data_IF_313473427233
#
_entry.id   IF_313473427233
#
_cell.length_a   1.000
_cell.length_b   1.000
_cell.length_c   1.000
_cell.angle_alpha   90.00
_cell.angle_beta   90.00
_cell.angle_gamma   90.00
#
_symmetry.space_group_name_H-M   'P 1'
#
loop_
_entity.id
_entity.type
_entity.pdbx_description
1 polymer ?
#
# COMPACT_ATOMS: atom_id res chain seq x y z
N UNK A 1 12.01 68.07 -13.04
CA UNK A 1 10.99 67.31 -13.97
C UNK A 1 11.14 66.13 -14.11
N UNK A 2 11.70 64.76 -13.12
CA UNK A 2 10.19 63.84 -12.49
C UNK A 2 10.72 62.99 -13.43
N UNK A 3 11.29 61.80 -12.93
CA UNK A 3 11.84 60.04 -12.74
C UNK A 3 10.89 59.43 -13.94
N UNK A 4 11.87 58.77 -14.68
CA UNK A 4 11.64 57.88 -15.22
C UNK A 4 12.22 56.66 -14.21
N UNK A 5 10.90 56.29 -13.59
CA UNK A 5 10.89 55.42 -12.63
C UNK A 5 11.47 53.71 -13.29
N UNK A 6 12.22 52.75 -12.96
CA UNK A 6 12.26 51.63 -13.54
C UNK A 6 11.09 50.66 -13.41
N UNK A 7 10.98 50.08 -14.98
CA UNK A 7 10.18 49.03 -14.76
C UNK A 7 9.75 47.92 -13.60
N UNK A 8 8.76 48.08 -13.23
CA UNK A 8 8.15 47.03 -11.97
C UNK A 8 8.56 45.67 -13.23
N UNK A 9 9.50 44.56 -12.97
CA UNK A 9 8.90 43.80 -13.62
C UNK A 9 7.97 43.17 -12.96
N UNK A 10 7.02 43.06 -13.77
CA UNK A 10 6.12 41.50 -12.81
C UNK A 10 6.68 40.49 -13.25
N UNK A 11 7.05 40.00 -12.02
CA UNK A 11 7.70 38.58 -11.70
C UNK A 11 6.53 37.83 -12.61
N UNK A 12 6.73 37.09 -13.55
CA UNK A 12 5.60 36.12 -14.01
C UNK A 12 5.41 35.06 -12.85
N UNK A 13 4.06 35.30 -12.30
CA UNK A 13 3.77 34.14 -11.33
C UNK A 13 4.46 33.00 -11.81
N UNK A 14 5.00 32.35 -10.81
CA UNK A 14 5.73 31.03 -11.28
C UNK A 14 4.60 29.97 -11.00
N UNK A 15 3.98 29.56 -11.53
CA UNK A 15 2.92 28.14 -11.32
C UNK A 15 3.55 26.57 -11.23
N UNK A 16 3.03 25.73 -11.01
CA UNK A 16 3.45 24.31 -11.27
C UNK A 16 3.82 23.67 -12.63
N UNK A 17 4.25 23.32 -13.26
CA UNK A 17 4.06 22.58 -14.83
C UNK A 17 2.82 21.67 -14.83
N UNK A 18 2.36 21.29 -16.16
CA UNK A 18 1.82 20.73 -16.32
C UNK A 18 2.10 19.10 -15.74
N UNK A 19 0.87 18.30 -15.19
CA UNK A 19 1.83 16.43 -15.19
C UNK A 19 2.30 16.60 -16.13
N UNK A 20 2.03 16.37 -17.18
CA UNK A 20 2.63 15.99 -18.38
C UNK A 20 4.18 16.11 -18.37
N UNK A 21 4.31 17.35 -18.41
CA UNK A 21 5.99 17.57 -18.37
C UNK A 21 6.68 17.58 -17.26
N UNK A 22 5.84 17.13 -16.13
CA UNK A 22 6.83 16.66 -14.53
C UNK A 22 6.51 15.29 -15.59
N UNK A 23 5.94 14.45 -15.50
CA UNK A 23 6.54 12.72 -15.58
C UNK A 23 7.13 12.63 -16.75
N UNK A 24 7.28 13.72 -17.70
CA UNK A 24 8.67 13.67 -18.93
C UNK A 24 9.84 14.20 -18.08
N UNK A 25 10.34 14.93 -17.15
CA UNK A 25 11.05 15.44 -16.26
C UNK A 25 11.21 14.19 -15.36
N UNK A 26 10.58 14.11 -14.82
CA UNK A 26 10.72 12.22 -13.93
C UNK A 26 11.42 11.19 -14.90
N UNK A 27 10.51 10.80 -15.84
CA UNK A 27 11.51 9.96 -16.75
C UNK A 27 13.22 10.42 -17.03
N UNK A 28 13.54 11.59 -17.87
CA UNK A 28 14.94 12.12 -18.44
C UNK A 28 15.53 11.93 -16.83
N UNK A 29 15.33 12.23 -15.64
CA UNK A 29 15.81 12.25 -13.94
C UNK A 29 16.34 10.67 -13.43
N UNK A 30 15.37 9.82 -14.47
CA UNK A 30 15.02 8.48 -13.94
C UNK A 30 16.59 7.90 -13.42
N UNK A 31 17.46 8.02 -14.71
CA UNK A 31 19.15 7.40 -14.57
C UNK A 31 20.16 8.56 -14.02
N UNK A 32 19.67 9.43 -12.97
CA UNK A 32 20.93 10.17 -12.49
C UNK A 32 20.10 10.37 -10.98
N UNK A 33 20.78 10.17 -9.78
CA UNK A 33 20.40 10.25 -8.45
C UNK A 33 20.41 12.24 -8.94
N UNK A 34 21.43 12.55 -8.89
CA UNK A 34 21.78 14.19 -9.02
C UNK A 34 20.62 14.91 -10.11
N UNK A 35 20.64 14.78 -10.79
CA UNK A 35 19.12 14.96 -11.76
C UNK A 35 17.81 15.04 -11.27
N UNK A 36 17.11 14.08 -10.06
CA UNK A 36 16.35 13.34 -9.33
C UNK A 36 16.37 14.64 -8.24
N UNK A 37 17.06 14.68 -7.68
CA UNK A 37 17.23 15.34 -6.62
C UNK A 37 17.53 17.07 -7.18
N UNK A 38 17.96 17.16 -8.21
CA UNK A 38 17.69 18.27 -8.65
C UNK A 38 16.34 18.69 -8.90
N UNK A 39 15.68 18.01 -9.87
CA UNK A 39 14.21 18.49 -9.93
C UNK A 39 13.46 18.54 -9.13
N UNK A 40 13.63 17.65 -7.44
CA UNK A 40 12.70 17.55 -6.60
C UNK A 40 13.48 19.43 -6.00
N UNK A 41 14.35 19.95 -6.07
CA UNK A 41 14.89 21.23 -5.51
C UNK A 41 13.98 22.21 -6.69
N UNK A 42 13.90 22.18 -7.46
CA UNK A 42 13.51 23.10 -8.31
C UNK A 42 11.66 23.09 -8.20
N UNK A 43 11.49 22.09 -8.11
CA UNK A 43 9.73 21.72 -7.70
C UNK A 43 9.68 22.57 -6.56
N UNK A 44 10.12 22.64 -5.46
CA UNK A 44 10.93 23.26 -4.16
C UNK A 44 10.40 24.87 -4.30
N UNK A 45 11.41 25.29 -5.14
CA UNK A 45 11.92 26.60 -5.50
C UNK A 45 10.89 26.78 -6.18
N UNK A 46 9.81 26.49 -7.44
CA UNK A 46 8.61 26.78 -7.96
C UNK A 46 7.58 27.24 -6.71
N UNK A 47 7.41 26.17 -5.63
CA UNK A 47 6.42 26.46 -4.92
C UNK A 47 6.35 27.75 -3.90
N UNK A 48 8.08 27.51 -3.50
CA UNK A 48 7.94 28.26 -2.43
C UNK A 48 8.14 30.04 -3.08
N UNK A 49 8.73 30.68 -4.20
CA UNK A 49 8.01 31.64 -5.17
C UNK A 49 7.14 31.83 -5.77
N UNK A 50 5.91 31.01 -5.60
CA UNK A 50 4.90 31.06 -6.51
C UNK A 50 3.90 32.07 -5.22
N UNK A 51 3.60 33.18 -5.35
CA UNK A 51 2.66 34.03 -4.98
C UNK A 51 0.96 33.21 -5.22
N UNK A 52 0.92 32.51 -6.21
CA UNK A 52 -0.46 32.13 -6.33
C UNK A 52 -0.76 30.95 -5.59
N UNK A 53 0.25 29.75 -5.63
CA UNK A 53 0.09 28.87 -4.59
C UNK A 53 -0.02 29.03 -3.10
N UNK A 54 0.88 30.30 -2.46
CA UNK A 54 1.15 30.24 -1.04
C UNK A 54 -0.43 31.08 -1.01
N UNK A 55 -1.04 31.57 -1.52
CA UNK A 55 -2.41 32.20 -1.67
C UNK A 55 -3.52 31.62 -1.53
N UNK A 56 -3.63 30.49 -2.09
CA UNK A 56 -4.47 29.33 -2.94
C UNK A 56 -4.61 27.71 -1.35
N UNK A 57 -5.35 28.07 -0.37
CA UNK A 57 -5.03 26.88 -0.01
C UNK A 57 -5.40 25.73 -0.87
N UNK A 58 -6.48 25.05 -1.69
CA UNK A 58 -6.37 24.41 -2.53
C UNK A 58 -4.84 23.72 -3.41
N UNK A 59 -4.91 25.42 -4.01
CA UNK A 59 -3.58 25.06 -4.81
C UNK A 59 -2.26 24.47 -4.31
N UNK A 60 -2.08 25.22 -2.86
CA UNK A 60 -0.94 24.60 -1.90
C UNK A 60 -1.08 23.38 -1.44
N UNK A 61 -2.11 23.07 -1.26
CA UNK A 61 -2.92 21.32 -0.98
C UNK A 61 -2.21 20.45 -2.14
N UNK A 62 -2.32 21.25 -3.23
CA UNK A 62 -1.38 20.14 -4.74
C UNK A 62 -0.74 20.09 -4.96
N UNK A 63 0.00 21.71 -4.55
CA UNK A 63 1.48 21.46 -4.82
C UNK A 63 2.44 20.67 -3.77
N UNK A 64 1.41 20.53 -2.10
CA UNK A 64 2.48 19.79 -1.45
C UNK A 64 1.87 18.01 -1.71
N UNK A 65 1.24 18.16 -2.31
CA UNK A 65 1.16 16.33 -3.17
C UNK A 65 2.15 16.08 -4.37
N UNK A 66 2.57 16.77 -5.12
CA UNK A 66 3.45 17.25 -6.28
C UNK A 66 4.70 17.18 -5.47
N UNK A 67 4.71 17.78 -4.43
CA UNK A 67 6.70 18.28 -3.75
C UNK A 67 6.69 16.70 -3.30
N UNK A 68 5.26 16.16 -2.64
CA UNK A 68 5.76 14.67 -2.20
C UNK A 68 6.08 13.34 -2.78
N UNK A 69 4.89 13.68 -3.99
CA UNK A 69 5.33 13.21 -5.20
C UNK A 69 6.75 13.10 -5.68
N UNK A 70 7.10 14.00 -6.31
CA UNK A 70 8.72 14.28 -6.60
C UNK A 70 9.94 14.04 -5.65
N UNK A 71 9.52 14.13 -4.34
CA UNK A 71 10.44 13.86 -3.48
C UNK A 71 11.05 12.38 -2.92
N UNK A 72 9.51 11.80 -3.10
CA UNK A 72 9.58 10.34 -3.17
C UNK A 72 10.32 9.40 -4.46
N UNK A 73 9.98 10.19 -5.91
CA UNK A 73 10.92 10.14 -6.73
C UNK A 73 11.86 9.95 -6.71
N UNK A 74 12.71 11.45 -5.94
CA UNK A 74 14.25 10.87 -6.04
C UNK A 74 14.54 10.79 -4.72
N UNK A 75 13.88 10.18 -3.69
CA UNK A 75 14.48 9.21 -2.86
C UNK A 75 14.61 7.78 -3.79
N UNK A 76 13.42 7.02 -4.41
CA UNK A 76 13.33 6.09 -5.11
C UNK A 76 14.83 5.72 -5.89
N UNK A 77 15.05 6.97 -7.05
CA UNK A 77 15.96 6.72 -7.52
C UNK A 77 17.06 7.03 -7.11
N UNK A 78 17.39 7.86 -5.79
CA UNK A 78 18.39 7.63 -4.97
C UNK A 78 18.91 5.67 -4.28
N UNK A 79 17.64 5.41 -3.96
CA UNK A 79 17.86 3.97 -3.86
C UNK A 79 18.39 2.98 -4.97
N UNK A 80 17.68 3.26 -6.03
CA UNK A 80 18.08 2.42 -7.16
C UNK A 80 19.64 2.47 -7.39
N UNK A 81 20.19 3.44 -7.20
CA UNK A 81 21.63 3.90 -7.63
C UNK A 81 22.90 3.95 -6.25
N UNK A 82 22.09 3.54 -4.91
CA UNK A 82 22.71 3.35 -3.90
C UNK A 82 23.72 2.25 -4.13
N UNK A 83 25.01 2.89 -4.11
CA UNK A 83 26.12 1.51 -4.52
C UNK A 83 26.76 1.67 -2.60
N UNK A 84 25.80 0.73 -2.19
CA UNK A 84 26.29 -0.08 -0.58
C UNK A 84 27.53 -1.01 -1.07
N UNK A 85 27.85 -1.56 -2.30
CA UNK A 85 28.83 -2.37 -3.10
C UNK A 85 30.28 -1.36 -2.84
N UNK A 86 30.95 -2.06 -2.02
CA UNK A 86 32.77 -2.00 -1.84
C UNK A 86 33.36 -2.67 -3.33
N UNK A 87 32.67 -1.85 -4.32
CA UNK A 87 33.10 -2.25 -5.82
C UNK A 87 34.62 -2.90 -6.01
N UNK A 88 35.48 -1.63 -5.15
CA UNK A 88 36.85 -1.61 -5.22
C UNK A 88 37.46 -2.86 -3.76
N UNK A 89 36.85 -2.98 -2.98
CA UNK A 89 36.85 -4.63 -2.22
C UNK A 89 36.92 -5.91 -2.52
N UNK A 90 36.36 -5.85 -4.03
CA UNK A 90 36.09 -7.12 -5.20
C UNK A 90 34.33 -7.41 -4.55
N UNK A 91 33.39 -6.85 -4.04
CA UNK A 91 31.96 -7.18 -3.80
C UNK A 91 31.92 -6.79 -4.91
N UNK A 92 30.82 -7.61 -5.32
CA UNK A 92 29.55 -7.76 -6.79
C UNK A 92 28.37 -6.64 -6.29
N UNK A 93 28.30 -5.59 -7.04
CA UNK A 93 26.98 -5.02 -6.97
C UNK A 93 25.52 -6.03 -6.97
N UNK A 94 25.29 -5.41 -6.40
CA UNK A 94 23.62 -6.52 -7.04
C UNK A 94 23.03 -5.82 -7.84
N UNK A 95 22.78 -7.02 -8.80
CA UNK A 95 22.56 -6.47 -9.91
C UNK A 95 21.32 -6.37 -10.38
N UNK A 96 20.12 -6.79 -9.16
CA UNK A 96 18.93 -6.07 -9.54
C UNK A 96 18.60 -4.49 -9.21
N UNK A 97 18.42 -3.53 -10.04
CA UNK A 97 17.49 -2.22 -9.38
C UNK A 97 16.47 -2.16 -8.50
N UNK A 98 16.04 -3.32 -8.79
CA UNK A 98 14.22 -3.42 -7.68
C UNK A 98 14.89 -3.97 -6.42
N UNK A 99 15.96 -5.00 -6.36
CA UNK A 99 16.46 -5.57 -5.10
C UNK A 99 17.21 -4.27 -4.71
N UNK A 100 18.17 -3.78 -5.05
CA UNK A 100 18.54 -2.45 -4.96
C UNK A 100 17.67 -1.36 -4.27
N UNK A 101 16.35 -0.85 -4.99
CA UNK A 101 15.68 -0.33 -4.31
C UNK A 101 14.97 -0.35 -3.04
N UNK A 102 14.61 -1.89 -2.96
CA UNK A 102 13.64 -1.94 -1.69
C UNK A 102 14.67 -2.64 -0.31
N UNK A 103 15.46 -2.73 -0.79
CA UNK A 103 16.82 -2.78 0.41
C UNK A 103 17.23 -0.87 1.16
N UNK A 104 17.13 -0.37 -0.15
CA UNK A 104 17.16 0.90 0.53
C UNK A 104 15.58 1.30 0.90
N UNK A 105 14.48 0.77 0.24
CA UNK A 105 13.39 1.28 1.57
C UNK A 105 13.54 0.65 2.87
N UNK A 106 13.69 -0.66 2.93
CA UNK A 106 13.74 -1.34 4.24
C UNK A 106 14.61 -0.77 4.91
N UNK A 107 15.85 -0.44 4.39
CA UNK A 107 17.15 0.59 5.42
C UNK A 107 16.29 1.80 5.63
N UNK A 108 15.99 2.42 5.31
CA UNK A 108 15.09 4.05 5.85
C UNK A 108 13.86 3.46 6.58
N UNK A 109 13.11 2.19 6.39
CA UNK A 109 11.78 2.18 7.30
C UNK A 109 12.24 2.16 8.79
N UNK A 110 14.05 0.97 8.66
CA UNK A 110 14.63 0.56 9.57
C UNK A 110 15.15 1.68 10.65
N UNK A 111 15.68 2.89 10.10
CA UNK A 111 16.35 3.87 10.37
C UNK A 111 14.95 4.79 11.22
N UNK A 112 13.61 4.93 10.54
CA UNK A 112 12.76 5.35 11.03
C UNK A 112 11.77 4.81 12.55
N UNK A 113 12.45 3.43 12.32
CA UNK A 113 11.40 2.41 13.96
C UNK A 113 12.64 2.50 14.26
N UNK A 114 13.94 2.44 14.25
CA UNK A 114 15.17 2.71 15.39
C UNK A 114 14.83 3.91 16.01
N UNK A 115 14.69 4.85 15.65
CA UNK A 115 14.64 6.20 16.50
C UNK A 115 13.11 6.29 17.32
N UNK A 116 12.29 5.52 17.36
CA UNK A 116 11.63 5.19 18.40
C UNK A 116 11.44 4.56 19.37
N UNK A 117 12.29 3.41 19.49
CA UNK A 117 12.92 2.54 20.34
C UNK A 117 11.33 1.78 21.11
N UNK A 118 10.72 0.99 19.99
CA UNK A 118 9.69 0.07 20.58
C UNK A 118 10.26 -0.68 21.25
N UNK A 119 9.74 -1.74 22.61
CA UNK A 119 9.97 -2.65 22.80
C UNK A 119 9.38 -3.98 22.58
N UNK A 120 8.42 -3.92 21.84
CA UNK A 120 8.21 -4.81 20.40
C UNK A 120 7.02 -4.51 19.98
N UNK A 121 6.56 -4.73 18.82
CA UNK A 121 5.59 -4.56 18.12
C UNK A 121 4.95 -6.38 17.19
N UNK A 122 3.50 -6.60 17.84
CA UNK A 122 2.41 -7.47 17.30
C UNK A 122 2.20 -7.38 15.78
N UNK A 123 2.26 -7.95 14.96
CA UNK A 123 2.22 -8.14 13.57
C UNK A 123 1.03 -9.01 13.31
N UNK A 124 -0.52 -8.60 13.47
CA UNK A 124 -1.33 -9.72 13.07
C UNK A 124 -1.78 -9.38 11.59
N UNK A 125 -2.13 -10.37 11.13
CA UNK A 125 -2.49 -11.19 9.50
C UNK A 125 -4.00 -12.05 9.58
N UNK A 126 -4.02 -11.43 8.31
CA UNK A 126 -5.52 -12.70 7.98
C UNK A 126 -5.58 -12.76 6.46
N UNK A 127 -6.09 -13.61 5.99
CA UNK A 127 -5.98 -13.88 4.62
C UNK A 127 -7.35 -14.60 4.36
N UNK A 128 -8.32 -14.49 3.22
CA UNK A 128 -9.79 -14.68 2.77
C UNK A 128 -9.52 -15.92 1.92
N UNK A 129 -10.61 -16.28 1.70
CA UNK A 129 -10.80 -17.60 0.52
C UNK A 129 -10.58 -17.04 -0.71
N UNK A 130 -10.32 -15.52 -1.39
CA UNK A 130 -10.24 -14.98 -2.16
C UNK A 130 -8.48 -14.73 -2.66
N UNK A 131 -7.73 -14.81 -1.36
CA UNK A 131 -6.15 -14.67 -1.43
C UNK A 131 -6.40 -13.42 -1.13
N UNK A 132 -7.55 -12.48 -0.60
CA UNK A 132 -7.18 -11.20 0.02
C UNK A 132 -6.48 -10.89 1.24
N UNK A 133 -5.75 -10.18 1.28
CA UNK A 133 -4.67 -10.50 2.62
C UNK A 133 -5.17 -8.95 3.39
N UNK A 134 -4.74 -9.14 4.51
CA UNK A 134 -5.11 -7.98 5.33
C UNK A 134 -3.62 -8.20 6.67
N UNK A 135 -3.44 -6.93 7.05
CA UNK A 135 -2.40 -6.89 8.29
C UNK A 135 -2.83 -5.89 9.40
N UNK A 136 -2.38 -6.03 10.07
CA UNK A 136 -2.34 -4.76 11.51
C UNK A 136 -0.99 -5.17 12.33
N UNK A 137 -0.78 -3.61 12.90
CA UNK A 137 0.39 -3.58 14.04
C UNK A 137 -0.61 -3.30 15.23
N UNK A 138 0.58 -3.74 16.47
CA UNK A 138 -0.03 -3.08 17.74
C UNK A 138 1.55 -3.46 18.57
N UNK A 139 1.22 -2.40 19.30
CA UNK A 139 2.16 -2.49 20.79
C UNK A 139 2.52 -3.95 21.18
N UNK A 140 3.05 -4.78 21.58
CA UNK A 140 3.10 -6.09 22.46
C UNK A 140 2.63 -5.58 24.10
N UNK A 141 2.56 -4.30 24.18
CA UNK A 141 2.29 -3.90 25.61
C UNK A 141 0.56 -3.71 25.40
N UNK A 142 0.32 -4.30 26.88
CA UNK A 142 -1.55 -4.46 27.19
C UNK A 142 -1.94 -3.01 27.72
N UNK A 143 -2.60 -2.65 27.22
CA UNK A 143 -3.31 -1.33 27.30
C UNK A 143 -2.25 0.25 26.22
N UNK A 144 -1.70 -0.62 25.68
CA UNK A 144 -0.52 0.83 24.54
C UNK A 144 -1.71 1.74 24.21
N UNK A 145 -1.11 3.01 23.61
CA UNK A 145 -1.60 3.74 22.61
C UNK A 145 -1.85 2.91 21.22
N UNK A 146 -2.79 2.94 20.30
CA UNK A 146 -2.56 2.73 18.64
C UNK A 146 -1.60 3.56 17.85
N UNK A 147 -0.14 2.45 17.54
CA UNK A 147 0.83 3.07 16.53
C UNK A 147 0.64 4.35 15.95
N UNK A 148 1.72 4.93 15.63
CA UNK A 148 1.43 5.90 14.98
C UNK A 148 1.42 5.71 13.99
N UNK A 149 0.77 6.24 12.83
CA UNK A 149 0.67 6.17 11.14
C UNK A 149 1.32 5.87 10.54
N UNK A 150 2.54 6.97 10.41
CA UNK A 150 3.97 6.71 10.45
C UNK A 150 4.52 5.36 10.66
N UNK A 151 4.60 4.99 11.61
CA UNK A 151 5.74 3.94 12.20
C UNK A 151 5.07 2.56 11.54
N UNK A 152 3.55 2.61 11.22
CA UNK A 152 2.59 1.32 10.67
C UNK A 152 2.83 1.81 9.09
N UNK A 153 2.84 2.58 8.38
CA UNK A 153 3.65 3.00 6.81
C UNK A 153 5.20 2.40 6.74
N UNK A 154 5.98 2.63 8.01
CA UNK A 154 7.28 2.32 8.12
C UNK A 154 7.30 0.63 8.05
N UNK A 155 7.00 0.04 8.99
CA UNK A 155 6.41 -1.60 8.85
C UNK A 155 6.27 -2.09 7.70
N UNK A 156 5.13 -1.45 7.41
CA UNK A 156 4.39 -1.80 6.02
C UNK A 156 5.59 -1.84 4.96
N UNK A 157 5.90 -0.77 4.88
CA UNK A 157 7.50 -0.85 3.82
C UNK A 157 8.45 -1.86 4.10
N UNK A 158 8.60 -2.26 5.22
CA UNK A 158 9.54 -3.34 5.50
C UNK A 158 9.24 -5.01 5.18
N UNK A 159 7.73 -4.91 5.16
CA UNK A 159 6.97 -5.87 4.94
C UNK A 159 7.06 -6.44 3.96
N UNK A 160 6.60 -5.00 2.99
CA UNK A 160 6.66 -5.11 1.07
C UNK A 160 8.23 -5.52 0.62
N UNK A 161 9.25 -4.74 1.30
CA UNK A 161 10.53 -4.89 0.42
C UNK A 161 11.01 -6.41 1.23
N UNK A 162 10.49 -7.20 2.34
CA UNK A 162 11.16 -8.64 2.66
C UNK A 162 10.51 -9.53 2.08
N UNK A 163 9.16 -9.15 1.46
CA UNK A 163 8.38 -9.83 0.08
C UNK A 163 9.13 -9.39 -1.39
N UNK A 164 9.72 -8.44 -1.61
CA UNK A 164 10.83 -8.39 -3.10
C UNK A 164 11.64 -8.84 -2.87
N UNK A 165 12.59 -8.72 -1.59
CA UNK A 165 13.67 -9.32 -1.39
C UNK A 165 14.00 -10.75 -1.88
N UNK A 166 13.22 -11.67 -0.86
CA UNK A 166 13.33 -12.90 -0.63
C UNK A 166 12.41 -13.39 -1.70
N UNK A 167 11.25 -13.35 -2.19
CA UNK A 167 10.18 -14.31 -2.90
C UNK A 167 9.82 -13.43 -3.77
N UNK A 168 10.50 -11.98 -4.54
CA UNK A 168 10.08 -11.03 -5.53
C UNK A 168 8.81 -11.28 -5.98
N UNK A 169 8.40 -10.95 -4.50
CA UNK A 169 6.56 -10.86 -4.72
C UNK A 169 6.43 -9.43 -4.70
N UNK A 170 5.79 -8.34 -4.98
CA UNK A 170 4.77 -7.03 -5.00
C UNK A 170 3.26 -7.17 -4.04
N UNK A 171 3.00 -6.68 -3.13
CA UNK A 171 1.64 -6.14 -3.21
C UNK A 171 0.64 -5.01 -3.81
N UNK A 172 -0.41 -5.26 -4.12
CA UNK A 172 -1.40 -4.06 -4.28
C UNK A 172 -3.25 -4.29 -4.27
N UNK A 173 -3.48 -3.50 -3.56
CA UNK A 173 -5.05 -3.76 -2.24
C UNK A 173 -4.81 -4.79 -1.93
N UNK A 174 -4.27 -6.01 -0.68
CA UNK A 174 -4.43 -6.78 -0.24
C UNK A 174 -3.64 -8.17 -1.29
N UNK A 175 -3.82 -8.14 -2.90
CA UNK A 175 -3.24 -8.73 -3.56
C UNK A 175 -1.61 -8.98 -3.79
N UNK A 176 -1.05 -10.51 -3.68
CA UNK A 176 -0.09 -10.98 -4.08
C UNK A 176 0.34 -10.70 -5.84
N UNK A 177 1.26 -10.60 -6.30
CA UNK A 177 2.19 -10.69 -7.47
C UNK A 177 3.44 -11.03 -8.00
N UNK A 178 3.41 -11.79 -8.36
CA UNK A 178 4.85 -12.21 -8.78
C UNK A 178 5.37 -11.17 -9.50
N UNK A 179 7.07 -10.68 -9.24
CA UNK A 179 7.66 -9.91 -10.10
C UNK A 179 8.80 -10.08 -10.43
N UNK A 180 9.11 -9.70 -11.89
CA UNK A 180 10.09 -9.76 -12.42
C UNK A 180 11.48 -9.26 -11.91
N UNK A 181 12.87 -9.08 -12.02
CA UNK A 181 14.03 -8.47 -12.11
C UNK A 181 14.03 -7.26 -11.76
N UNK A 182 13.16 -6.06 -13.06
CA UNK A 182 12.69 -5.18 -12.87
C UNK A 182 11.62 -4.82 -11.90
N UNK A 183 10.71 -5.55 -11.43
CA UNK A 183 9.46 -4.99 -10.22
C UNK A 183 8.09 -4.81 -11.20
N UNK A 184 7.98 -5.29 -12.16
CA UNK A 184 6.59 -5.88 -13.28
C UNK A 184 6.46 -6.72 -12.40
N UNK A 185 4.85 -6.64 -12.80
CA UNK A 185 3.97 -7.39 -12.10
C UNK A 185 3.49 -8.87 -13.24
N UNK A 186 4.03 -9.89 -13.62
CA UNK A 186 4.04 -10.62 -14.14
C UNK A 186 2.62 -11.51 -14.24
N UNK A 187 2.30 -11.85 -12.67
CA UNK A 187 0.95 -12.60 -12.67
C UNK A 187 0.53 -12.61 -11.08
N UNK A 188 -0.82 -12.44 -10.80
CA UNK A 188 -1.42 -12.56 -9.60
C UNK A 188 -1.22 -14.30 -8.50
N UNK A 189 -0.84 -14.24 -7.84
CA UNK A 189 -0.63 -15.28 -6.99
C UNK A 189 -1.92 -16.05 -6.13
N UNK A 190 -1.71 -17.30 -6.61
CA UNK A 190 -3.23 -18.26 -6.24
C UNK A 190 -3.07 -17.93 -5.04
N UNK A 191 -4.65 -18.55 -3.97
CA UNK A 191 -4.62 -18.66 -2.37
C UNK A 191 -3.67 -19.69 -2.02
N UNK A 192 -3.95 -20.49 -2.50
CA UNK A 192 -2.62 -22.20 -2.05
C UNK A 192 -1.14 -21.30 -2.39
N UNK A 193 -0.53 -20.60 -3.16
CA UNK A 193 0.52 -20.06 -3.29
C UNK A 193 0.67 -19.01 -2.02
N UNK A 194 -0.47 -18.16 -2.02
CA UNK A 194 -0.17 -17.00 -0.82
C UNK A 194 -0.31 -17.72 0.71
N UNK A 195 -1.02 -18.74 0.99
CA UNK A 195 -1.02 -19.33 1.73
C UNK A 195 0.34 -20.07 2.15
N UNK A 196 0.96 -20.72 1.72
CA UNK A 196 2.54 -21.30 1.62
C UNK A 196 3.39 -20.82 1.76
N UNK A 197 3.22 -19.37 1.05
CA UNK A 197 4.50 -18.06 1.17
C UNK A 197 4.24 -18.02 2.79
N UNK A 198 2.94 -17.69 3.18
CA UNK A 198 2.67 -16.95 4.63
C UNK A 198 2.67 -18.10 5.83
N UNK A 199 2.89 -19.22 5.75
CA UNK A 199 2.63 -20.37 6.25
C UNK A 199 3.76 -19.97 7.27
N UNK A 200 5.54 -20.21 6.65
CA UNK A 200 6.86 -19.81 7.20
C UNK A 200 7.16 -18.45 6.89
N UNK A 201 6.51 -17.04 6.88
CA UNK A 201 6.42 -16.17 5.94
C UNK A 201 6.70 -15.40 8.15
N UNK A 202 6.17 -15.80 8.91
CA UNK A 202 6.03 -14.86 10.35
C UNK A 202 7.31 -15.28 11.04
N UNK A 203 8.21 -16.65 10.34
CA UNK A 203 8.98 -17.17 10.64
C UNK A 203 10.69 -16.27 9.90
N UNK A 204 9.98 -16.20 8.98
CA UNK A 204 11.42 -15.19 7.62
C UNK A 204 11.34 -14.39 8.04
N UNK A 205 10.00 -13.36 7.80
CA UNK A 205 10.24 -12.06 8.38
C UNK A 205 10.72 -11.84 9.74
N UNK A 206 10.78 -12.61 10.55
CA UNK A 206 11.57 -12.48 11.92
C UNK A 206 12.87 -12.42 11.85
N UNK A 207 13.66 -13.59 11.06
CA UNK A 207 14.52 -13.52 10.59
C UNK A 207 15.30 -12.56 9.74
N UNK A 208 14.54 -12.25 8.73
CA UNK A 208 15.33 -10.63 8.27
C UNK A 208 15.03 -9.48 8.73
N UNK A 209 13.92 -9.36 9.92
CA UNK A 209 14.74 -8.59 10.66
C UNK A 209 15.48 -8.14 11.29
N UNK A 210 15.53 -9.77 12.11
CA UNK A 210 17.22 -9.59 13.12
C UNK A 210 18.09 -9.52 12.01
N UNK A 211 17.98 -10.09 11.05
CA UNK A 211 19.50 -9.65 10.48
C UNK A 211 19.36 -8.69 9.66
N UNK A 212 18.51 -7.91 9.28
CA UNK A 212 18.53 -6.10 9.22
C UNK A 212 18.60 -5.23 10.04
N UNK A 213 18.85 -5.67 11.79
CA UNK A 213 19.46 -5.36 13.39
C UNK A 213 18.06 -4.68 13.66
N UNK A 214 16.73 -4.57 13.43
CA UNK A 214 16.00 -4.21 14.08
C UNK A 214 15.92 -3.87 15.22
N UNK A 215 16.11 -3.01 16.38
CA UNK A 215 16.17 -3.29 17.97
C UNK A 215 14.68 -3.73 18.81
N UNK A 216 13.87 -3.70 17.92
CA UNK A 216 12.23 -3.90 18.02
C UNK A 216 12.07 -5.27 18.23
N UNK A 217 11.56 -5.70 18.71
CA UNK A 217 10.54 -7.97 18.74
C UNK A 217 9.81 -7.62 17.82
N UNK A 218 9.08 -8.46 16.66
CA UNK A 218 8.12 -8.15 16.34
C UNK A 218 7.38 -10.05 16.53
N UNK A 219 6.33 -10.33 17.13
CA UNK A 219 5.92 -11.20 17.22
C UNK A 219 4.31 -11.16 16.31
N UNK A 220 4.41 -12.57 15.50
CA UNK A 220 3.51 -12.30 14.67
C UNK A 220 2.85 -13.60 15.15
N UNK A 221 0.93 -13.09 14.43
CA UNK A 221 -0.32 -14.36 14.72
C UNK A 221 -1.29 -13.77 13.86
N UNK A 222 -1.34 -15.32 13.03
CA UNK A 222 -2.48 -15.13 12.55
C UNK A 222 -4.13 -14.90 13.07
N UNK A 223 -4.81 -14.38 12.46
CA UNK A 223 -6.20 -14.05 12.71
C UNK A 223 -6.95 -14.81 11.69
N UNK A 224 -8.09 -14.34 12.08
CA UNK A 224 -9.41 -14.83 11.10
C UNK A 224 -9.90 -13.61 10.77
N UNK A 225 -10.10 -13.98 8.79
CA UNK A 225 -10.39 -12.65 8.44
C UNK A 225 -11.68 -11.65 9.01
N UNK A 226 -10.96 -10.08 8.65
CA UNK A 226 -11.98 -9.27 9.13
C UNK A 226 -13.58 -9.29 8.37
N UNK A 227 -14.65 -9.52 9.03
CA UNK A 227 -15.62 -9.85 8.28
C UNK A 227 -16.10 -10.85 8.14
N UNK A 228 -15.51 -11.75 8.08
CA UNK A 228 -15.77 -13.41 7.77
C UNK A 228 -17.29 -13.34 8.50
N UNK A 229 -17.28 -13.31 9.71
CA UNK A 229 -18.71 -13.81 10.89
C UNK A 229 -19.81 -12.97 10.14
N UNK A 230 -19.36 -12.27 9.70
CA UNK A 230 -20.45 -11.32 9.64
C UNK A 230 -21.17 -11.46 7.98
N UNK A 231 -20.44 -12.25 7.17
CA UNK A 231 -20.79 -12.41 5.74
C UNK A 231 -21.17 -14.16 5.61
N UNK A 232 -20.69 -15.07 7.12
CA UNK A 232 -21.09 -16.05 7.21
C UNK A 232 -22.39 -16.36 7.96
N UNK A 233 -22.90 -15.52 9.12
CA UNK A 233 -24.11 -15.08 9.48
C UNK A 233 -25.28 -14.40 8.72
N UNK A 234 -24.81 -13.86 7.87
CA UNK A 234 -25.49 -12.89 6.69
C UNK A 234 -26.08 -14.25 5.53
N UNK A 235 -24.92 -14.88 4.81
CA UNK A 235 -25.19 -16.31 4.38
C UNK A 235 -26.57 -17.21 4.66
N UNK A 236 -26.30 -17.71 6.27
CA UNK A 236 -27.06 -18.63 6.99
C UNK A 236 -28.28 -17.53 7.43
N UNK A 237 -28.72 -16.42 7.56
CA UNK A 237 -29.41 -15.69 7.42
C UNK A 237 -30.23 -16.22 6.31
N UNK A 238 -29.57 -15.75 4.83
CA UNK A 238 -29.87 -15.16 3.81
C UNK A 238 -30.79 -16.93 3.47
N UNK A 239 -29.92 -17.66 3.99
CA UNK A 239 -30.23 -19.34 3.37
C UNK A 239 -31.47 -19.45 4.27
N UNK A 240 -31.46 -19.41 5.35
CA UNK A 240 -33.19 -20.00 6.37
C UNK A 240 -33.99 -18.99 5.36
N UNK A 241 -33.88 -17.79 5.43
CA UNK A 241 -34.72 -17.21 5.11
C UNK A 241 -35.96 -17.33 3.61
N UNK A 242 -34.91 -18.33 2.60
CA UNK A 242 -34.99 -18.53 1.53
C UNK A 242 -35.89 -19.87 1.35
N UNK A 243 -35.16 -20.83 2.11
CA UNK A 243 -35.55 -22.20 2.67
C UNK A 243 -37.16 -21.76 3.31
N UNK A 244 -37.46 -20.74 4.35
CA UNK A 244 -38.78 -20.57 4.92
C UNK A 244 -39.44 -19.84 3.67
N UNK A 245 -39.30 -19.07 3.09
CA UNK A 245 -39.93 -18.75 1.84
C UNK A 245 -40.55 -19.97 0.91
N UNK A 246 -39.27 -21.12 0.27
CA UNK A 246 -40.10 -22.49 -0.09
C UNK A 246 -41.16 -23.07 0.81
N UNK A 247 -40.77 -23.29 2.04
CA UNK A 247 -41.84 -23.67 2.26
C UNK A 247 -43.10 -23.36 3.23
N UNK A 248 -43.28 -21.96 2.93
CA UNK A 248 -44.74 -20.56 3.01
C UNK A 248 -45.13 -21.55 1.30
N UNK A 249 -44.61 -21.63 0.28
CA UNK A 249 -45.34 -21.36 -0.76
C UNK A 249 -45.49 -22.91 -0.98
N UNK A 250 -45.17 -23.39 -0.14
CA UNK A 250 -45.32 -25.42 -0.56
C UNK A 250 -46.83 -25.34 0.15
N UNK A 251 -46.78 -24.71 1.10
CA UNK A 251 -47.90 -24.96 2.22
C UNK A 251 -49.12 -24.09 1.27
N UNK A 252 -49.02 -22.89 0.82
CA UNK A 252 -49.93 -22.97 0.38
C UNK A 252 -50.40 -23.26 -1.16
N UNK A 253 -50.16 -24.03 -2.12
CA UNK A 253 -50.12 -24.71 -2.97
C UNK A 253 -50.79 -26.18 -2.22
N UNK A 254 -50.73 -26.27 -1.28
CA UNK A 254 -51.42 -27.80 -0.78
C UNK A 254 -52.71 -27.61 -0.61
N UNK A 255 -53.17 -26.02 -0.11
CA UNK A 255 -54.66 -25.83 0.18
C UNK A 255 -55.26 -25.37 -1.11
N UNK A 256 -55.02 -25.48 -2.34
CA UNK A 256 -55.81 -25.16 -3.40
C UNK A 256 -56.33 -26.54 -4.61
N UNK A 257 -56.87 -27.16 -3.89
CA UNK A 257 -57.21 -28.30 -4.95
C UNK A 257 -58.91 -28.22 -4.57
N UNK A 258 -59.99 -27.16 -4.98
CA UNK A 258 -61.11 -27.38 -4.94
C UNK A 258 -62.04 -28.70 -5.70
N UNK A 259 -62.33 -29.63 -5.44
CA UNK A 259 -63.68 -30.30 -5.79
C UNK A 259 -64.11 -29.72 -7.37
N UNK A 260 -64.60 -31.02 -7.74
CA UNK A 260 -65.24 -31.07 -9.29
C UNK A 260 -67.07 -30.60 -9.31
N UNK A 261 -67.63 -30.02 -9.86
CA UNK A 261 -69.23 -29.69 -9.81
C UNK A 261 -69.61 -31.02 -10.03
N UNK A 262 -70.66 -31.72 -9.13
CA UNK A 262 -72.30 -32.37 -9.03
C UNK A 262 -73.16 -31.80 -9.37
N UNK A 263 -74.12 -31.73 -10.71
CA UNK A 263 -74.77 -31.05 -10.94
C UNK A 263 -76.31 -31.25 -10.05
N UNK A 264 -76.90 -30.82 -9.55
CA UNK A 264 -78.54 -30.85 -9.11
C UNK A 264 -79.06 -31.37 -10.29
N UNK A 265 -80.16 -32.55 -9.89
CA UNK A 265 -81.15 -33.14 -10.94
C UNK A 265 -82.71 -32.21 -10.57
N UNK A 266 -84.10 -31.97 -11.52
CA UNK A 266 -84.89 -31.53 -11.28
C UNK A 266 -85.74 -32.11 -10.09
N UNK A 267 -86.31 -31.83 -9.59
CA UNK A 267 -88.08 -32.18 -9.47
C UNK A 267 -88.68 -30.67 -8.33
#
# INVERSE_FOLDING_TARGET
MSANAPAILRAKDESLPVREDLLRAMKIAENSPEAAQYLSQRVHQIVEKSRYLNKNPEAMKTAQEVIKAVDEFAQFVTFKFSQDAQIWSGQTPESSNFKNMQRGIAQQAIGALSDKNYPGIRFDFAINKEGHFVRGYASTEKGAPPLEEKTVESLDRLFNAWLADKHQVATEDGYFFKTDADGNKIGKLSVEEVENLLTDSAQEFKQYLEESKVPTQIVSRQREYPGEHRLEEAKKVAAKKAVERVIETAEVEEKVEPEAPTAPSQF
#
